data_IF_375886212304
#
_entry.id   IF_375886212304
#
_cell.length_a   1.000
_cell.length_b   1.000
_cell.length_c   1.000
_cell.angle_alpha   90.00
_cell.angle_beta   90.00
_cell.angle_gamma   90.00
#
_symmetry.space_group_name_H-M   'P 1'
#
loop_
_entity.id
_entity.type
_entity.pdbx_description
1 polymer ?
2 non-polymer ?
3 non-polymer ?
4 non-polymer ?
5 water ?
#
# COMPACT_ATOMS: atom_id res chain seq x y z
N UNK A 1 -11.25 -14.35 18.11
CA UNK A 1 -10.21 -14.72 19.05
C UNK A 1 -8.83 -14.67 18.41
N UNK A 2 -7.84 -14.39 19.25
CA UNK A 2 -6.47 -14.23 18.81
C UNK A 2 -5.91 -15.53 18.26
N UNK A 3 -5.18 -15.45 17.14
CA UNK A 3 -4.53 -16.67 16.63
C UNK A 3 -3.49 -17.22 17.60
N UNK A 4 -3.14 -18.49 17.38
CA UNK A 4 -2.05 -19.14 18.08
C UNK A 4 -0.82 -18.79 17.21
N UNK A 5 -0.06 -17.78 17.64
CA UNK A 5 1.13 -17.30 16.93
C UNK A 5 2.25 -18.33 16.80
N UNK A 6 2.16 -19.43 17.54
CA UNK A 6 3.22 -20.46 17.54
C UNK A 6 2.92 -21.65 16.64
N UNK A 7 1.70 -21.71 16.09
CA UNK A 7 1.32 -22.88 15.30
C UNK A 7 1.98 -22.92 13.94
N UNK A 8 2.20 -24.14 13.41
CA UNK A 8 2.76 -24.27 12.05
C UNK A 8 1.83 -23.60 11.04
N UNK A 9 0.50 -23.75 11.25
CA UNK A 9 -0.53 -23.14 10.37
C UNK A 9 -0.34 -21.61 10.32
N UNK A 10 -0.21 -20.99 11.50
CA UNK A 10 -0.01 -19.54 11.54
C UNK A 10 1.33 -19.15 10.91
N UNK A 11 2.41 -19.82 11.31
CA UNK A 11 3.75 -19.46 10.79
C UNK A 11 3.83 -19.58 9.26
N UNK A 12 3.19 -20.58 8.68
CA UNK A 12 3.17 -20.78 7.23
C UNK A 12 2.49 -19.57 6.55
N UNK A 13 1.31 -19.19 7.02
CA UNK A 13 0.61 -18.04 6.43
C UNK A 13 1.42 -16.75 6.67
N UNK A 14 2.02 -16.62 7.86
CA UNK A 14 2.80 -15.43 8.19
C UNK A 14 4.02 -15.30 7.30
N UNK A 15 4.60 -16.44 6.86
CA UNK A 15 5.80 -16.37 6.01
C UNK A 15 5.51 -15.63 4.71
N UNK A 16 4.30 -15.77 4.18
CA UNK A 16 3.92 -15.07 2.94
C UNK A 16 3.43 -13.66 3.24
N UNK A 17 2.57 -13.48 4.26
CA UNK A 17 2.09 -12.12 4.57
C UNK A 17 3.27 -11.22 4.97
N UNK A 18 4.14 -11.73 5.86
CA UNK A 18 5.31 -10.94 6.32
C UNK A 18 6.20 -10.56 5.13
N UNK A 19 6.41 -11.51 4.18
CA UNK A 19 7.23 -11.21 2.99
C UNK A 19 6.56 -10.13 2.17
N UNK A 20 5.24 -10.20 2.00
CA UNK A 20 4.53 -9.16 1.21
C UNK A 20 4.72 -7.75 1.80
N UNK A 21 4.60 -7.63 3.13
CA UNK A 21 4.75 -6.34 3.78
C UNK A 21 6.21 -5.83 3.63
N UNK A 22 7.19 -6.72 3.84
CA UNK A 22 8.61 -6.35 3.72
C UNK A 22 8.90 -5.88 2.30
N UNK A 23 8.43 -6.63 1.29
CA UNK A 23 8.64 -6.25 -0.11
C UNK A 23 7.91 -4.95 -0.43
N UNK A 24 6.69 -4.80 0.06
CA UNK A 24 5.91 -3.58 -0.19
C UNK A 24 6.64 -2.35 0.32
N UNK A 25 7.21 -2.46 1.52
CA UNK A 25 7.95 -1.35 2.13
C UNK A 25 9.23 -1.05 1.34
N UNK A 26 9.97 -2.09 0.89
CA UNK A 26 11.15 -1.85 0.06
C UNK A 26 10.73 -1.14 -1.24
N UNK A 27 9.68 -1.65 -1.90
CA UNK A 27 9.24 -1.01 -3.16
C UNK A 27 8.77 0.42 -2.88
N UNK A 28 8.11 0.68 -1.73
CA UNK A 28 7.67 2.04 -1.42
C UNK A 28 8.89 2.99 -1.28
N UNK A 29 9.96 2.51 -0.61
CA UNK A 29 11.19 3.30 -0.51
C UNK A 29 11.67 3.61 -1.92
N UNK A 30 11.80 2.56 -2.77
CA UNK A 30 12.33 2.74 -4.12
C UNK A 30 11.45 3.67 -4.94
N UNK A 31 10.13 3.58 -4.75
CA UNK A 31 9.17 4.39 -5.50
C UNK A 31 9.27 5.88 -5.14
N UNK A 32 9.41 6.20 -3.84
CA UNK A 32 9.53 7.60 -3.48
C UNK A 32 10.86 8.19 -3.99
N UNK A 33 11.95 7.40 -3.95
CA UNK A 33 13.22 7.89 -4.51
C UNK A 33 13.04 8.11 -6.03
N UNK A 34 12.36 7.14 -6.70
CA UNK A 34 12.12 7.28 -8.15
C UNK A 34 11.31 8.51 -8.50
N UNK A 35 10.30 8.83 -7.68
CA UNK A 35 9.47 10.01 -7.90
C UNK A 35 10.33 11.30 -7.80
N UNK A 36 11.39 11.25 -6.98
CA UNK A 36 12.35 12.35 -6.86
C UNK A 36 13.03 12.67 -8.19
N UNK A 37 13.16 11.67 -9.11
CA UNK A 37 13.73 11.94 -10.43
C UNK A 37 12.76 12.73 -11.32
N UNK A 38 11.45 12.63 -11.04
CA UNK A 38 10.39 13.33 -11.77
C UNK A 38 10.08 14.68 -11.15
N UNK A 39 10.28 14.79 -9.81
CA UNK A 39 10.04 16.03 -9.04
C UNK A 39 11.35 16.40 -8.34
N UNK A 40 12.36 16.90 -9.09
CA UNK A 40 13.67 17.18 -8.46
C UNK A 40 13.63 18.16 -7.29
N UNK A 41 12.64 19.04 -7.29
CA UNK A 41 12.49 20.04 -6.21
C UNK A 41 11.86 19.43 -4.96
N UNK A 42 11.32 18.18 -5.06
CA UNK A 42 10.71 17.48 -3.89
C UNK A 42 11.67 16.47 -3.28
N UNK A 43 12.92 16.40 -3.78
CA UNK A 43 13.88 15.36 -3.37
C UNK A 43 14.07 15.22 -1.88
N UNK A 44 14.24 16.33 -1.15
CA UNK A 44 14.50 16.14 0.28
C UNK A 44 13.30 15.59 1.02
N UNK A 45 12.08 16.01 0.64
CA UNK A 45 10.91 15.46 1.30
C UNK A 45 10.74 13.98 0.89
N UNK A 46 10.92 13.66 -0.40
CA UNK A 46 10.77 12.26 -0.86
C UNK A 46 11.80 11.33 -0.21
N UNK A 47 13.01 11.84 0.07
CA UNK A 47 14.04 11.08 0.78
C UNK A 47 13.56 10.76 2.21
N UNK A 48 12.90 11.75 2.86
CA UNK A 48 12.38 11.53 4.21
C UNK A 48 11.30 10.46 4.16
N UNK A 49 10.39 10.52 3.16
CA UNK A 49 9.34 9.49 3.07
C UNK A 49 9.96 8.13 2.83
N UNK A 50 10.96 8.05 1.94
CA UNK A 50 11.62 6.79 1.61
C UNK A 50 12.34 6.19 2.84
N UNK A 51 12.96 7.04 3.67
CA UNK A 51 13.61 6.59 4.90
C UNK A 51 12.59 6.00 5.86
N UNK A 52 11.38 6.60 5.92
CA UNK A 52 10.32 6.03 6.78
C UNK A 52 10.00 4.61 6.33
N UNK A 53 9.88 4.40 5.01
CA UNK A 53 9.56 3.07 4.51
C UNK A 53 10.63 2.06 4.88
N UNK A 54 11.91 2.46 4.86
CA UNK A 54 12.97 1.53 5.28
C UNK A 54 12.85 1.21 6.77
N UNK A 55 12.47 2.20 7.62
CA UNK A 55 12.24 1.92 9.04
C UNK A 55 11.08 0.90 9.16
N UNK A 56 10.01 1.08 8.34
CA UNK A 56 8.91 0.11 8.40
C UNK A 56 9.41 -1.28 8.00
N UNK A 57 10.20 -1.35 6.91
CA UNK A 57 10.73 -2.63 6.42
C UNK A 57 11.51 -3.33 7.54
N UNK A 58 12.37 -2.58 8.23
CA UNK A 58 13.16 -3.16 9.30
C UNK A 58 12.27 -3.67 10.43
N UNK A 59 11.23 -2.91 10.78
CA UNK A 59 10.32 -3.31 11.84
C UNK A 59 9.57 -4.58 11.46
N UNK A 60 9.05 -4.65 10.21
CA UNK A 60 8.34 -5.86 9.82
C UNK A 60 9.26 -7.06 9.66
N UNK A 61 10.53 -6.84 9.26
CA UNK A 61 11.49 -7.95 9.22
C UNK A 61 11.64 -8.50 10.65
N UNK A 62 11.71 -7.61 11.65
CA UNK A 62 11.84 -8.04 13.05
C UNK A 62 10.58 -8.80 13.51
N UNK A 63 9.38 -8.45 12.99
CA UNK A 63 8.14 -9.20 13.34
C UNK A 63 8.26 -10.66 12.94
N UNK A 64 8.78 -10.91 11.73
CA UNK A 64 8.97 -12.26 11.23
C UNK A 64 9.98 -13.03 12.07
N UNK A 65 11.12 -12.39 12.37
CA UNK A 65 12.19 -12.98 13.18
C UNK A 65 11.66 -13.34 14.57
N UNK A 66 10.82 -12.43 15.15
CA UNK A 66 10.24 -12.62 16.49
C UNK A 66 9.37 -13.89 16.58
N UNK A 67 8.67 -14.22 15.48
CA UNK A 67 7.83 -15.42 15.42
C UNK A 67 8.56 -16.66 14.88
N UNK A 68 9.85 -16.52 14.58
CA UNK A 68 10.65 -17.62 14.04
C UNK A 68 10.21 -18.03 12.64
N UNK A 69 9.80 -17.03 11.83
CA UNK A 69 9.31 -17.26 10.49
C UNK A 69 10.33 -16.78 9.47
N UNK A 70 10.53 -17.55 8.40
CA UNK A 70 11.41 -17.15 7.29
C UNK A 70 10.50 -16.58 6.21
N UNK A 71 10.66 -15.28 5.90
CA UNK A 71 9.80 -14.63 4.91
C UNK A 71 9.99 -15.20 3.51
N UNK A 72 8.87 -15.50 2.83
CA UNK A 72 8.89 -16.08 1.48
C UNK A 72 9.00 -14.92 0.49
N UNK A 73 10.23 -14.40 0.31
CA UNK A 73 10.46 -13.24 -0.53
C UNK A 73 10.14 -13.45 -2.02
N UNK A 74 10.37 -14.66 -2.56
CA UNK A 74 10.01 -14.89 -3.95
C UNK A 74 8.51 -14.73 -4.17
N UNK A 75 7.70 -15.26 -3.24
CA UNK A 75 6.24 -15.13 -3.30
C UNK A 75 5.88 -13.64 -3.31
N UNK A 76 6.51 -12.85 -2.42
CA UNK A 76 6.20 -11.40 -2.35
C UNK A 76 6.60 -10.64 -3.63
N UNK A 77 7.77 -10.96 -4.21
CA UNK A 77 8.19 -10.29 -5.45
C UNK A 77 7.20 -10.57 -6.58
N UNK A 78 6.71 -11.83 -6.70
CA UNK A 78 5.67 -12.15 -7.72
C UNK A 78 4.36 -11.40 -7.45
N UNK A 79 3.96 -11.30 -6.17
CA UNK A 79 2.72 -10.66 -5.76
C UNK A 79 2.69 -9.21 -6.23
N UNK A 80 3.83 -8.48 -6.12
CA UNK A 80 3.84 -7.08 -6.53
C UNK A 80 4.21 -6.88 -7.99
N UNK A 81 4.64 -7.94 -8.71
CA UNK A 81 5.11 -7.73 -10.08
C UNK A 81 4.18 -6.98 -11.00
N UNK A 82 2.88 -7.30 -11.09
CA UNK A 82 2.02 -6.56 -12.04
C UNK A 82 1.96 -5.06 -11.74
N UNK A 83 1.82 -4.69 -10.46
CA UNK A 83 1.74 -3.30 -10.07
C UNK A 83 3.10 -2.62 -10.22
N UNK A 84 4.18 -3.32 -9.87
CA UNK A 84 5.55 -2.82 -10.02
C UNK A 84 5.83 -2.52 -11.50
N UNK A 85 5.44 -3.46 -12.40
CA UNK A 85 5.64 -3.23 -13.82
C UNK A 85 4.91 -1.97 -14.27
N UNK A 86 3.65 -1.75 -13.81
CA UNK A 86 2.94 -0.54 -14.23
C UNK A 86 3.61 0.73 -13.68
N UNK A 87 4.11 0.68 -12.43
CA UNK A 87 4.83 1.84 -11.87
C UNK A 87 6.09 2.11 -12.73
N UNK A 88 6.86 1.06 -13.07
CA UNK A 88 8.07 1.25 -13.88
C UNK A 88 7.78 1.81 -15.27
N UNK A 89 6.67 1.35 -15.90
CA UNK A 89 6.28 1.87 -17.21
C UNK A 89 5.97 3.36 -17.09
N UNK A 90 5.17 3.75 -16.08
CA UNK A 90 4.81 5.17 -15.86
C UNK A 90 6.05 6.02 -15.59
N UNK A 91 6.96 5.52 -14.73
CA UNK A 91 8.21 6.21 -14.38
C UNK A 91 9.03 6.51 -15.64
N UNK A 92 9.19 5.49 -16.50
CA UNK A 92 9.94 5.62 -17.75
C UNK A 92 9.36 6.65 -18.70
N UNK A 93 8.04 6.84 -18.63
CA UNK A 93 7.28 7.79 -19.46
C UNK A 93 7.17 9.19 -18.81
N UNK A 94 7.72 9.32 -17.60
CA UNK A 94 7.68 10.57 -16.84
C UNK A 94 6.30 10.93 -16.31
N UNK A 95 5.44 9.91 -16.16
CA UNK A 95 4.04 10.08 -15.76
C UNK A 95 3.91 10.16 -14.23
N UNK A 96 4.37 11.29 -13.67
CA UNK A 96 4.31 11.54 -12.21
C UNK A 96 2.90 11.29 -11.62
N UNK A 97 1.79 11.77 -12.23
CA UNK A 97 0.47 11.51 -11.60
C UNK A 97 0.17 10.02 -11.45
N UNK A 98 0.52 9.19 -12.46
CA UNK A 98 0.28 7.74 -12.39
C UNK A 98 1.17 7.13 -11.29
N UNK A 99 2.45 7.52 -11.23
CA UNK A 99 3.33 7.02 -10.17
C UNK A 99 2.77 7.35 -8.80
N UNK A 100 2.28 8.58 -8.62
CA UNK A 100 1.72 8.96 -7.34
C UNK A 100 0.41 8.25 -7.05
N UNK A 101 -0.45 8.04 -8.07
CA UNK A 101 -1.69 7.32 -7.78
C UNK A 101 -1.36 5.87 -7.37
N UNK A 102 -0.37 5.24 -8.03
CA UNK A 102 -0.04 3.87 -7.68
C UNK A 102 0.54 3.77 -6.27
N UNK A 103 1.59 4.54 -5.98
CA UNK A 103 2.24 4.42 -4.69
C UNK A 103 1.57 5.19 -3.60
N UNK A 104 1.42 6.52 -3.77
CA UNK A 104 0.96 7.37 -2.67
C UNK A 104 -0.51 7.22 -2.36
N UNK A 105 -1.35 6.76 -3.33
CA UNK A 105 -2.76 6.57 -3.05
C UNK A 105 -3.12 5.12 -2.90
N UNK A 106 -3.00 4.32 -3.97
CA UNK A 106 -3.46 2.94 -3.90
C UNK A 106 -2.71 2.10 -2.89
N UNK A 107 -1.38 2.11 -2.99
CA UNK A 107 -0.59 1.29 -2.06
C UNK A 107 -0.67 1.78 -0.63
N UNK A 108 -0.61 3.12 -0.41
CA UNK A 108 -0.72 3.62 0.97
C UNK A 108 -2.09 3.28 1.56
N UNK A 109 -3.18 3.39 0.74
CA UNK A 109 -4.49 3.02 1.28
C UNK A 109 -4.58 1.51 1.59
N UNK A 110 -3.95 0.67 0.75
CA UNK A 110 -3.96 -0.77 0.97
C UNK A 110 -3.16 -1.06 2.25
N UNK A 111 -2.01 -0.40 2.44
CA UNK A 111 -1.21 -0.62 3.65
C UNK A 111 -1.97 -0.16 4.89
N UNK A 112 -2.58 1.05 4.83
CA UNK A 112 -3.36 1.55 5.98
C UNK A 112 -4.47 0.53 6.34
N UNK A 113 -5.20 0.04 5.35
CA UNK A 113 -6.25 -0.93 5.61
C UNK A 113 -5.68 -2.21 6.20
N UNK A 114 -4.60 -2.72 5.61
CA UNK A 114 -4.00 -3.96 6.09
C UNK A 114 -3.50 -3.81 7.53
N UNK A 115 -2.79 -2.71 7.79
CA UNK A 115 -2.23 -2.50 9.12
C UNK A 115 -3.33 -2.28 10.16
N UNK A 116 -4.37 -1.50 9.83
CA UNK A 116 -5.48 -1.30 10.77
C UNK A 116 -6.17 -2.63 11.07
N UNK A 117 -6.35 -3.49 10.05
CA UNK A 117 -7.05 -4.77 10.21
C UNK A 117 -6.22 -5.77 11.01
N UNK A 118 -4.88 -5.70 10.84
CA UNK A 118 -3.98 -6.61 11.53
C UNK A 118 -3.81 -6.28 12.99
N UNK A 119 -3.73 -4.98 13.32
CA UNK A 119 -3.47 -4.56 14.71
C UNK A 119 -4.25 -5.34 15.79
N UNK A 120 -5.60 -5.43 15.72
CA UNK A 120 -6.34 -6.13 16.79
C UNK A 120 -6.14 -7.64 16.90
N UNK A 121 -5.53 -8.26 15.88
CA UNK A 121 -5.30 -9.70 15.89
C UNK A 121 -3.80 -10.03 15.89
N UNK A 122 -2.94 -9.03 16.15
CA UNK A 122 -1.48 -9.21 16.11
C UNK A 122 -0.89 -9.58 17.47
N UNK A 123 0.29 -10.22 17.41
CA UNK A 123 1.02 -10.58 18.60
C UNK A 123 1.55 -9.28 19.26
N UNK A 124 1.86 -9.29 20.56
CA UNK A 124 2.23 -8.01 21.23
C UNK A 124 3.40 -7.25 20.63
N UNK A 125 4.41 -7.98 20.09
CA UNK A 125 5.59 -7.34 19.52
C UNK A 125 5.21 -6.66 18.21
N UNK A 126 4.56 -7.42 17.31
CA UNK A 126 4.16 -6.85 16.01
C UNK A 126 3.13 -5.75 16.17
N UNK A 127 2.28 -5.84 17.21
CA UNK A 127 1.24 -4.83 17.40
C UNK A 127 1.87 -3.44 17.61
N UNK A 128 2.88 -3.35 18.49
CA UNK A 128 3.55 -2.07 18.73
C UNK A 128 4.24 -1.58 17.47
N UNK A 129 4.92 -2.48 16.71
CA UNK A 129 5.58 -2.03 15.49
C UNK A 129 4.54 -1.52 14.49
N UNK A 130 3.42 -2.25 14.31
CA UNK A 130 2.39 -1.84 13.35
C UNK A 130 1.73 -0.53 13.74
N UNK A 131 1.42 -0.36 15.04
CA UNK A 131 0.82 0.89 15.49
C UNK A 131 1.74 2.05 15.18
N UNK A 132 3.05 1.80 15.27
CA UNK A 132 4.10 2.78 15.02
C UNK A 132 4.42 3.10 13.58
N UNK A 133 3.82 2.34 12.62
CA UNK A 133 3.98 2.51 11.17
C UNK A 133 2.78 3.26 10.58
N UNK A 134 1.56 2.97 11.09
CA UNK A 134 0.33 3.54 10.51
C UNK A 134 0.31 5.07 10.35
N UNK A 135 0.75 5.83 11.38
CA UNK A 135 0.77 7.30 11.29
C UNK A 135 1.58 7.77 10.11
N UNK A 136 2.72 7.09 9.84
CA UNK A 136 3.54 7.48 8.69
C UNK A 136 2.82 7.27 7.39
N UNK A 137 2.05 6.17 7.28
CA UNK A 137 1.33 5.93 6.02
C UNK A 137 0.31 7.02 5.74
N UNK A 138 -0.35 7.58 6.79
CA UNK A 138 -1.24 8.72 6.56
C UNK A 138 -0.43 9.92 6.05
N UNK A 139 0.80 10.12 6.54
CA UNK A 139 1.66 11.21 6.03
C UNK A 139 1.91 11.03 4.52
N UNK A 140 2.12 9.77 4.09
CA UNK A 140 2.41 9.46 2.69
C UNK A 140 1.17 9.71 1.82
N UNK A 141 0.02 9.23 2.30
CA UNK A 141 -1.26 9.48 1.60
C UNK A 141 -1.47 11.00 1.47
N UNK A 142 -1.23 11.75 2.56
CA UNK A 142 -1.40 13.21 2.54
C UNK A 142 -0.48 13.87 1.51
N UNK A 143 0.77 13.39 1.42
CA UNK A 143 1.73 13.92 0.45
C UNK A 143 1.19 13.72 -0.98
N UNK A 144 0.73 12.52 -1.31
CA UNK A 144 0.20 12.24 -2.64
C UNK A 144 -1.06 13.04 -2.93
N UNK A 145 -1.99 13.07 -1.96
CA UNK A 145 -3.23 13.87 -2.06
C UNK A 145 -2.87 15.32 -2.37
N UNK A 146 -1.93 15.90 -1.62
CA UNK A 146 -1.59 17.31 -1.80
C UNK A 146 -1.07 17.63 -3.19
N UNK A 147 -0.18 16.78 -3.72
CA UNK A 147 0.37 17.04 -5.06
C UNK A 147 -0.70 16.88 -6.11
N UNK A 148 -1.48 15.80 -6.00
CA UNK A 148 -2.52 15.57 -7.01
C UNK A 148 -3.61 16.65 -6.95
N UNK A 149 -3.93 17.14 -5.74
CA UNK A 149 -4.92 18.22 -5.56
C UNK A 149 -4.42 19.50 -6.26
N UNK A 150 -3.13 19.81 -6.07
CA UNK A 150 -2.53 21.02 -6.65
C UNK A 150 -2.44 20.95 -8.16
N UNK A 151 -2.35 19.73 -8.74
CA UNK A 151 -2.16 19.53 -10.18
C UNK A 151 -3.35 18.88 -10.88
N UNK A 152 -4.52 18.81 -10.22
CA UNK A 152 -5.67 18.09 -10.76
C UNK A 152 -6.10 18.52 -12.14
N UNK A 153 -6.16 19.83 -12.38
CA UNK A 153 -6.63 20.31 -13.68
C UNK A 153 -5.78 19.91 -14.89
N UNK A 154 -4.51 19.54 -14.66
CA UNK A 154 -3.62 19.11 -15.73
C UNK A 154 -3.55 17.58 -15.85
N UNK A 155 -3.99 16.86 -14.80
CA UNK A 155 -3.83 15.40 -14.82
C UNK A 155 -5.08 14.54 -14.59
N UNK A 156 -6.27 15.16 -14.64
CA UNK A 156 -7.56 14.50 -14.45
C UNK A 156 -7.69 13.20 -15.23
N UNK A 157 -7.56 13.29 -16.56
CA UNK A 157 -7.70 12.14 -17.47
C UNK A 157 -6.67 11.05 -17.21
N UNK A 158 -5.42 11.46 -16.95
CA UNK A 158 -4.38 10.49 -16.63
C UNK A 158 -4.73 9.73 -15.35
N UNK A 159 -5.23 10.43 -14.32
CA UNK A 159 -5.62 9.76 -13.06
C UNK A 159 -6.75 8.78 -13.26
N UNK A 160 -7.75 9.14 -14.12
CA UNK A 160 -8.85 8.21 -14.40
C UNK A 160 -8.32 6.95 -15.09
N UNK A 161 -7.36 7.12 -16.01
CA UNK A 161 -6.71 5.99 -16.70
C UNK A 161 -5.90 5.16 -15.70
N UNK A 162 -5.06 5.82 -14.87
CA UNK A 162 -4.25 5.11 -13.89
C UNK A 162 -5.14 4.31 -12.93
N UNK A 163 -6.27 4.91 -12.53
CA UNK A 163 -7.18 4.18 -11.65
C UNK A 163 -7.76 2.94 -12.37
N UNK A 164 -8.23 3.14 -13.62
CA UNK A 164 -8.83 2.07 -14.42
C UNK A 164 -7.85 0.89 -14.53
N UNK A 165 -6.57 1.19 -14.75
CA UNK A 165 -5.53 0.18 -14.97
C UNK A 165 -5.09 -0.51 -13.72
N UNK A 166 -4.97 0.27 -12.61
CA UNK A 166 -4.36 -0.23 -11.39
C UNK A 166 -5.27 -0.63 -10.25
N UNK A 167 -6.45 0.01 -10.13
CA UNK A 167 -7.37 -0.43 -9.05
C UNK A 167 -7.70 -1.93 -9.15
N UNK A 168 -7.92 -2.52 -10.35
CA UNK A 168 -8.19 -3.98 -10.42
C UNK A 168 -6.99 -4.80 -9.95
N UNK A 169 -5.76 -4.26 -10.07
CA UNK A 169 -4.57 -4.99 -9.57
C UNK A 169 -4.59 -5.05 -8.07
N UNK A 170 -5.03 -3.97 -7.39
CA UNK A 170 -5.20 -4.01 -5.94
C UNK A 170 -6.25 -5.03 -5.55
N UNK A 171 -7.35 -5.08 -6.29
CA UNK A 171 -8.40 -6.05 -5.98
C UNK A 171 -7.85 -7.48 -6.14
N UNK A 172 -7.07 -7.73 -7.19
CA UNK A 172 -6.49 -9.06 -7.40
C UNK A 172 -5.54 -9.38 -6.24
N UNK A 173 -4.76 -8.39 -5.80
CA UNK A 173 -3.85 -8.59 -4.65
C UNK A 173 -4.65 -8.97 -3.40
N UNK A 174 -5.78 -8.28 -3.15
CA UNK A 174 -6.68 -8.57 -2.01
C UNK A 174 -7.22 -10.01 -2.13
N UNK A 175 -7.62 -10.42 -3.36
CA UNK A 175 -8.13 -11.77 -3.56
C UNK A 175 -7.04 -12.80 -3.29
N UNK A 176 -5.80 -12.50 -3.70
CA UNK A 176 -4.69 -13.40 -3.53
C UNK A 176 -4.25 -13.55 -2.07
N UNK A 177 -4.33 -12.49 -1.27
CA UNK A 177 -3.85 -12.53 0.11
C UNK A 177 -4.94 -13.01 1.10
N UNK A 178 -6.21 -13.06 0.64
CA UNK A 178 -7.32 -13.33 1.54
C UNK A 178 -7.23 -14.61 2.35
N UNK A 179 -6.76 -15.70 1.72
CA UNK A 179 -6.64 -16.97 2.43
C UNK A 179 -5.68 -16.89 3.61
N UNK A 180 -4.47 -16.41 3.33
CA UNK A 180 -3.47 -16.27 4.39
C UNK A 180 -3.92 -15.23 5.41
N UNK A 181 -4.56 -14.15 4.95
CA UNK A 181 -5.00 -13.13 5.90
C UNK A 181 -6.04 -13.72 6.84
N UNK A 182 -6.91 -14.63 6.33
CA UNK A 182 -7.92 -15.28 7.20
C UNK A 182 -7.22 -16.15 8.27
N UNK A 183 -6.11 -16.83 7.92
CA UNK A 183 -5.36 -17.60 8.94
C UNK A 183 -4.90 -16.63 10.05
N UNK A 184 -4.54 -15.39 9.65
CA UNK A 184 -4.11 -14.36 10.58
C UNK A 184 -5.29 -13.72 11.32
N UNK A 185 -6.52 -14.26 11.11
CA UNK A 185 -7.75 -13.79 11.75
C UNK A 185 -8.19 -12.41 11.28
N UNK A 186 -7.87 -12.11 10.01
CA UNK A 186 -8.25 -10.86 9.36
C UNK A 186 -9.38 -11.17 8.37
N UNK A 187 -10.49 -10.40 8.46
CA UNK A 187 -11.66 -10.56 7.58
C UNK A 187 -11.42 -9.75 6.29
N UNK A 188 -11.56 -10.41 5.14
CA UNK A 188 -11.38 -9.74 3.82
C UNK A 188 -12.32 -8.53 3.67
N UNK A 189 -13.56 -8.64 4.20
CA UNK A 189 -14.53 -7.52 4.11
C UNK A 189 -14.04 -6.28 4.85
N UNK A 190 -13.34 -6.46 5.99
CA UNK A 190 -12.77 -5.32 6.71
C UNK A 190 -11.64 -4.73 5.87
N UNK A 191 -10.82 -5.58 5.22
CA UNK A 191 -9.71 -5.09 4.38
C UNK A 191 -10.28 -4.25 3.22
N UNK A 192 -11.32 -4.75 2.56
CA UNK A 192 -11.90 -4.00 1.45
C UNK A 192 -12.53 -2.71 1.92
N UNK A 193 -13.35 -2.76 2.98
CA UNK A 193 -14.04 -1.56 3.47
C UNK A 193 -13.05 -0.47 3.83
N UNK A 194 -12.02 -0.80 4.65
CA UNK A 194 -11.05 0.20 5.07
C UNK A 194 -10.27 0.78 3.90
N UNK A 195 -9.93 -0.07 2.93
CA UNK A 195 -9.20 0.38 1.75
C UNK A 195 -10.07 1.36 0.95
N UNK A 196 -11.33 0.99 0.68
CA UNK A 196 -12.18 1.86 -0.12
C UNK A 196 -12.45 3.18 0.57
N UNK A 197 -12.63 3.19 1.91
CA UNK A 197 -12.83 4.43 2.65
C UNK A 197 -11.56 5.30 2.52
N UNK A 198 -10.35 4.72 2.74
CA UNK A 198 -9.16 5.55 2.64
C UNK A 198 -8.98 6.12 1.23
N UNK A 199 -9.19 5.27 0.21
CA UNK A 199 -9.01 5.68 -1.17
C UNK A 199 -10.07 6.71 -1.57
N UNK A 200 -11.34 6.46 -1.26
CA UNK A 200 -12.41 7.42 -1.57
C UNK A 200 -12.18 8.77 -0.88
N UNK A 201 -11.74 8.75 0.40
CA UNK A 201 -11.44 10.01 1.12
C UNK A 201 -10.30 10.78 0.46
N UNK A 202 -9.26 10.07 -0.06
CA UNK A 202 -8.14 10.71 -0.73
C UNK A 202 -8.62 11.37 -2.01
N UNK A 203 -9.48 10.64 -2.78
CA UNK A 203 -10.02 11.20 -4.03
C UNK A 203 -10.87 12.42 -3.77
N UNK A 204 -11.65 12.41 -2.67
CA UNK A 204 -12.47 13.56 -2.29
C UNK A 204 -11.53 14.75 -2.02
N UNK A 205 -10.46 14.50 -1.24
CA UNK A 205 -9.49 15.57 -0.93
C UNK A 205 -8.87 16.15 -2.18
N UNK A 206 -8.52 15.29 -3.15
CA UNK A 206 -7.91 15.71 -4.41
C UNK A 206 -8.85 16.63 -5.21
N UNK A 207 -10.17 16.39 -5.11
CA UNK A 207 -11.13 17.22 -5.83
C UNK A 207 -12.13 16.51 -6.72
N UNK A 208 -12.16 15.17 -6.66
CA UNK A 208 -13.15 14.44 -7.45
C UNK A 208 -14.49 14.49 -6.74
N UNK A 209 -15.60 14.56 -7.52
CA UNK A 209 -16.93 14.60 -6.93
C UNK A 209 -17.49 13.19 -6.70
N UNK A 210 -18.67 13.07 -6.06
CA UNK A 210 -19.26 11.75 -5.74
C UNK A 210 -19.46 10.87 -6.97
N UNK A 211 -19.94 11.45 -8.08
CA UNK A 211 -20.16 10.67 -9.30
C UNK A 211 -18.86 10.15 -9.86
N UNK A 212 -17.84 11.02 -9.90
CA UNK A 212 -16.51 10.63 -10.39
C UNK A 212 -15.92 9.52 -9.57
N UNK A 213 -16.02 9.62 -8.22
CA UNK A 213 -15.45 8.59 -7.34
C UNK A 213 -16.20 7.28 -7.49
N UNK A 214 -17.53 7.35 -7.63
CA UNK A 214 -18.33 6.13 -7.82
C UNK A 214 -17.89 5.40 -9.08
N UNK A 215 -17.75 6.15 -10.18
CA UNK A 215 -17.29 5.62 -11.47
C UNK A 215 -15.86 5.05 -11.31
N UNK A 216 -14.98 5.72 -10.54
CA UNK A 216 -13.64 5.23 -10.28
C UNK A 216 -13.60 3.93 -9.45
N UNK A 217 -14.31 3.88 -8.31
CA UNK A 217 -14.33 2.68 -7.47
C UNK A 217 -14.91 1.50 -8.24
N UNK A 218 -15.86 1.76 -9.15
CA UNK A 218 -16.45 0.70 -9.99
C UNK A 218 -15.44 0.10 -10.97
N UNK A 219 -14.27 0.73 -11.17
CA UNK A 219 -13.21 0.17 -12.06
C UNK A 219 -12.70 -1.16 -11.47
N UNK A 220 -12.90 -1.38 -10.14
CA UNK A 220 -12.50 -2.62 -9.43
C UNK A 220 -13.35 -3.83 -9.90
N UNK A 221 -14.42 -3.59 -10.64
CA UNK A 221 -15.30 -4.64 -11.16
C UNK A 221 -14.66 -5.40 -12.36
N UNK A 222 -13.61 -4.81 -12.97
CA UNK A 222 -12.91 -5.42 -14.11
C UNK A 222 -11.96 -6.53 -13.61
#
# INVERSE_FOLDING_TARGET
ALPDFTSDRYKDAYSRINAIVIEGEQEAHDNYIAIGTLLPDHVEELKRLAKMEMRHKKGFTACGKNLGVKADMDFAREFFAPLRDNFQTALGQGKTPTCLLIQALLIEAFAISAYHTYIPVSDPFARKITEGVVKDEYTHLNYGEAWLKANLESCREELLEANRENLPLIRRMLDQVAGDAAVLQMDKEDLIEDFLIAYQESLTEIGFNTREITRMAAAALVS
#
